data_IF_128828342582
#
_entry.id   IF_128828342582
#
_cell.length_a   1.000
_cell.length_b   1.000
_cell.length_c   1.000
_cell.angle_alpha   90.00
_cell.angle_beta   90.00
_cell.angle_gamma   90.00
#
_symmetry.space_group_name_H-M   'P 1'
#
loop_
_entity.id
_entity.type
_entity.pdbx_description
1 polymer ?
#
# COMPACT_ATOMS: atom_id res chain seq x y z
N UNK A 1 -18.84 4.95 -9.49
CA UNK A 1 -18.83 3.72 -10.98
C UNK A 1 -17.07 3.85 -10.31
N UNK A 2 -16.95 2.44 -10.94
CA UNK A 2 -15.29 1.79 -11.17
C UNK A 2 -14.64 3.32 -11.56
N UNK A 3 -15.17 3.51 -12.82
CA UNK A 3 -13.92 4.63 -13.59
C UNK A 3 -13.42 5.57 -12.38
N UNK A 4 -14.36 6.29 -11.53
CA UNK A 4 -14.27 7.07 -10.65
C UNK A 4 -13.73 6.92 -9.65
N UNK A 5 -13.40 5.62 -8.84
CA UNK A 5 -12.92 4.80 -8.04
C UNK A 5 -11.14 4.48 -9.00
N UNK A 6 -11.05 4.57 -9.92
CA UNK A 6 -9.99 4.17 -11.04
C UNK A 6 -8.47 5.51 -10.65
N UNK A 7 -9.60 6.82 -11.13
CA UNK A 7 -9.22 8.23 -11.18
C UNK A 7 -8.96 8.66 -9.90
N UNK A 8 -9.50 8.04 -8.70
CA UNK A 8 -9.34 8.44 -7.54
C UNK A 8 -7.74 7.38 -7.39
N UNK A 9 -7.39 6.04 -7.45
CA UNK A 9 -6.80 5.55 -6.23
C UNK A 9 -5.13 6.05 -6.89
N UNK A 10 -4.54 6.40 -7.64
CA UNK A 10 -3.50 7.53 -7.62
C UNK A 10 -2.95 8.27 -6.70
N UNK A 11 -4.40 9.23 -6.23
CA UNK A 11 -4.10 10.10 -5.24
C UNK A 11 -4.63 9.47 -3.65
N UNK A 12 -5.55 9.01 -4.13
CA UNK A 12 -5.43 8.13 -2.38
C UNK A 12 -3.76 7.27 -2.07
N UNK A 13 -3.53 6.32 -2.97
CA UNK A 13 -2.15 5.98 -2.48
C UNK A 13 -0.89 7.19 -2.77
N UNK A 14 -0.84 8.09 -2.87
CA UNK A 14 0.23 9.19 -2.67
C UNK A 14 -0.44 9.58 -1.56
N UNK A 15 -1.75 10.03 -1.11
CA UNK A 15 -1.55 10.59 0.09
C UNK A 15 -1.23 9.05 1.15
N UNK A 16 -1.64 7.89 1.25
CA UNK A 16 -1.60 7.06 2.27
C UNK A 16 -0.05 7.07 2.41
N UNK A 17 0.58 7.01 1.47
CA UNK A 17 2.24 6.70 1.06
C UNK A 17 2.98 8.24 2.07
N UNK A 18 2.27 9.12 1.75
CA UNK A 18 2.60 10.69 2.33
C UNK A 18 2.62 10.58 3.74
N UNK A 19 1.22 9.84 4.06
CA UNK A 19 0.62 9.92 5.83
C UNK A 19 2.02 8.90 6.52
N UNK A 20 1.85 7.81 6.18
CA UNK A 20 2.74 6.32 6.62
C UNK A 20 4.23 7.13 6.59
N UNK A 21 4.60 7.54 5.86
CA UNK A 21 6.04 8.15 5.78
C UNK A 21 6.11 9.08 6.88
N UNK A 22 5.35 10.21 7.24
CA UNK A 22 5.23 11.24 8.31
C UNK A 22 5.17 10.18 9.56
N UNK A 23 4.29 9.16 9.77
CA UNK A 23 4.24 8.41 10.59
C UNK A 23 5.88 7.49 11.06
N UNK A 24 6.40 7.51 10.12
CA UNK A 24 7.71 6.44 10.34
C UNK A 24 8.61 7.32 10.42
N UNK A 25 8.30 8.37 10.00
CA UNK A 25 9.46 9.46 10.68
C UNK A 25 9.87 10.13 11.61
N UNK A 26 8.36 10.68 12.27
CA UNK A 26 8.02 10.31 13.54
C UNK A 26 8.30 9.51 14.95
N UNK A 27 8.35 8.10 14.24
CA UNK A 27 8.93 7.17 15.11
C UNK A 27 10.18 6.81 15.35
N UNK A 28 10.93 6.75 13.72
CA UNK A 28 12.53 6.39 14.02
C UNK A 28 13.10 7.52 13.64
N UNK A 29 12.67 8.65 13.15
CA UNK A 29 13.69 10.06 12.96
C UNK A 29 14.58 10.08 11.95
N UNK A 30 15.79 9.99 12.09
CA UNK A 30 16.61 10.17 11.49
C UNK A 30 16.52 8.73 10.60
N UNK A 31 16.59 7.99 11.21
CA UNK A 31 16.80 6.54 10.28
C UNK A 31 16.14 6.17 9.04
N UNK A 32 14.85 6.66 8.84
CA UNK A 32 14.07 7.09 7.88
C UNK A 32 14.35 8.10 6.48
N UNK A 33 15.27 7.95 5.59
CA UNK A 33 16.22 8.97 4.37
C UNK A 33 15.32 9.67 3.95
N UNK A 34 15.32 11.05 3.74
CA UNK A 34 14.44 12.13 3.21
C UNK A 34 14.36 11.53 1.65
N UNK A 35 13.01 11.42 1.78
CA UNK A 35 12.68 10.73 -0.04
C UNK A 35 11.77 12.24 -0.24
N UNK A 36 12.58 12.60 -1.29
CA UNK A 36 11.57 14.42 -1.80
C UNK A 36 10.84 14.27 -2.71
N UNK A 37 10.29 12.92 -2.99
CA UNK A 37 9.45 12.80 -3.85
C UNK A 37 8.38 12.63 -2.94
N UNK A 38 7.46 12.07 -2.16
CA UNK A 38 7.09 12.17 -0.84
C UNK A 38 7.55 13.61 -0.54
N UNK A 39 7.89 14.06 0.21
CA UNK A 39 7.82 15.37 0.37
C UNK A 39 7.32 16.38 -0.34
N UNK A 40 7.68 16.54 -1.56
CA UNK A 40 7.07 17.21 -2.59
C UNK A 40 5.58 16.50 -3.35
N UNK A 41 5.18 15.68 -2.36
CA UNK A 41 3.50 15.62 -2.77
C UNK A 41 2.55 16.85 -1.66
N UNK A 42 2.42 17.67 -2.69
CA UNK A 42 1.75 18.45 -2.39
C UNK A 42 0.30 18.11 -2.28
N UNK A 43 -0.12 17.80 -1.31
CA UNK A 43 -1.56 17.65 -0.84
C UNK A 43 -2.06 18.62 -1.12
N UNK A 44 -3.61 18.71 -1.37
CA UNK A 44 -4.71 19.82 -1.44
C UNK A 44 -5.20 19.19 -0.24
N UNK A 45 -4.91 20.00 0.85
CA UNK A 45 -4.94 19.74 2.57
C UNK A 45 -6.45 19.64 2.32
N UNK A 46 -7.50 18.99 2.30
CA UNK A 46 -9.13 18.58 2.31
C UNK A 46 -9.63 18.10 1.56
N UNK A 47 -8.67 17.48 0.37
CA UNK A 47 -9.35 16.67 -0.57
C UNK A 47 -10.51 15.32 0.37
N UNK A 48 -11.03 14.91 -0.13
CA UNK A 48 -11.71 13.82 0.49
C UNK A 48 -11.00 12.26 -0.19
N UNK A 49 -10.17 12.33 -0.87
CA UNK A 49 -9.03 11.58 -1.26
C UNK A 49 -7.73 11.46 -0.43
N UNK A 50 -7.66 12.74 -0.22
CA UNK A 50 -6.54 12.88 0.65
C UNK A 50 -6.84 12.39 2.29
N UNK A 51 -8.15 12.64 2.66
CA UNK A 51 -8.35 11.85 3.93
C UNK A 51 -8.68 10.99 3.97
N UNK A 52 -9.10 10.11 2.78
CA UNK A 52 -9.23 8.38 2.45
C UNK A 52 -7.76 7.73 2.74
N UNK A 53 -6.74 8.39 2.10
CA UNK A 53 -5.44 7.75 1.72
C UNK A 53 -4.93 8.48 3.47
N UNK A 54 -4.92 9.35 4.26
CA UNK A 54 -4.86 9.34 5.66
C UNK A 54 -5.27 7.94 6.52
N UNK A 55 -6.60 8.51 6.64
CA UNK A 55 -7.40 7.33 7.51
C UNK A 55 -7.00 5.51 6.94
N UNK A 56 -6.60 5.04 5.83
CA UNK A 56 -5.97 3.70 5.35
C UNK A 56 -4.38 3.58 6.04
N UNK A 57 -3.63 4.30 6.14
CA UNK A 57 -2.45 4.55 6.35
C UNK A 57 -2.33 4.70 7.91
N UNK A 58 -3.40 5.38 8.87
CA UNK A 58 -3.67 4.94 10.35
C UNK A 58 -3.97 3.72 10.54
N UNK A 59 -5.25 3.01 9.67
CA UNK A 59 -5.30 1.68 10.30
C UNK A 59 -4.29 0.68 9.72
N UNK A 60 -3.41 0.89 8.66
CA UNK A 60 -2.38 0.29 8.26
C UNK A 60 -1.48 0.12 8.80
N UNK A 61 -1.16 1.09 9.76
CA UNK A 61 0.21 1.63 10.82
C UNK A 61 0.39 0.34 11.58
N UNK A 62 -0.20 0.09 12.53
CA UNK A 62 -0.21 -0.90 13.70
C UNK A 62 0.65 -2.72 12.82
N UNK A 63 -0.14 -2.71 11.47
CA UNK A 63 0.78 -3.93 10.51
C UNK A 63 1.94 -4.07 10.09
N UNK A 64 1.92 -2.54 9.24
CA UNK A 64 3.27 -2.54 8.61
C UNK A 64 4.04 -2.33 10.04
N UNK A 65 3.86 -2.34 11.33
CA UNK A 65 5.07 -2.00 12.13
C UNK A 65 5.03 -3.52 12.38
N UNK A 66 4.17 -4.38 12.79
CA UNK A 66 4.09 -5.86 13.25
C UNK A 66 4.71 -6.94 12.24
N UNK A 67 4.72 -5.85 10.91
CA UNK A 67 5.44 -7.08 10.09
C UNK A 67 6.26 -6.63 8.90
N UNK A 68 7.18 -5.67 9.72
CA UNK A 68 7.80 -4.45 9.01
C UNK A 68 9.20 -5.63 8.70
N UNK A 69 9.26 -6.04 9.74
CA UNK A 69 10.40 -7.59 9.39
C UNK A 69 10.77 -8.34 8.48
N UNK A 70 9.64 -8.82 7.89
CA UNK A 70 9.23 -9.83 6.70
C UNK A 70 8.85 -8.97 5.58
N UNK A 71 8.57 -7.89 5.19
CA UNK A 71 8.53 -6.83 4.38
C UNK A 71 9.82 -6.55 4.10
N UNK A 72 11.10 -6.17 4.98
CA UNK A 72 12.14 -5.78 4.84
C UNK A 72 12.82 -7.49 4.21
N UNK A 73 12.57 -8.06 4.82
CA UNK A 73 13.34 -9.42 4.18
C UNK A 73 13.13 -10.04 3.02
N UNK A 74 11.83 -10.15 3.10
CA UNK A 74 11.24 -10.49 1.31
C UNK A 74 11.92 -9.48 0.32
N UNK A 75 11.60 -7.71 0.77
CA UNK A 75 12.42 -6.90 -0.37
C UNK A 75 13.66 -6.85 -0.77
N UNK A 76 14.38 -7.18 0.22
CA UNK A 76 15.91 -8.36 0.14
C UNK A 76 16.44 -8.93 -0.32
N UNK A 77 15.50 -10.26 -0.33
CA UNK A 77 15.32 -11.30 -1.16
C UNK A 77 14.92 -11.00 -2.78
N UNK A 78 14.49 -10.23 -2.77
CA UNK A 78 13.62 -10.19 -4.55
C UNK A 78 14.54 -8.79 -5.07
N UNK A 79 15.08 -8.18 -4.48
CA UNK A 79 16.11 -6.92 -4.94
C UNK A 79 15.43 -6.02 -6.52
N UNK A 80 14.61 -5.26 -5.55
CA UNK A 80 13.53 -5.04 -6.81
C UNK A 80 14.37 -3.77 -7.30
N UNK A 81 13.94 -3.68 -8.87
CA UNK A 81 14.42 -2.40 -9.21
C UNK A 81 13.50 -2.52 -10.42
N UNK A 82 13.77 -1.22 -11.63
CA UNK A 82 13.19 -0.93 -12.49
C UNK A 82 12.09 -1.94 -13.76
N UNK A 83 13.36 -3.11 -13.87
CA UNK A 83 13.16 -3.91 -14.89
C UNK A 83 12.61 -4.96 -14.38
N UNK A 84 12.31 -5.52 -12.82
CA UNK A 84 11.91 -6.32 -12.23
C UNK A 84 10.49 -6.64 -11.24
N UNK A 85 10.61 -5.25 -10.83
CA UNK A 85 9.65 -4.27 -9.70
C UNK A 85 8.05 -4.98 -9.74
N UNK A 86 7.59 -4.15 -11.43
CA UNK A 86 6.15 -4.52 -12.08
C UNK A 86 5.57 -6.16 -11.90
N UNK A 87 6.94 -7.16 -12.40
CA UNK A 87 6.68 -8.20 -12.29
C UNK A 87 6.39 -9.05 -10.86
N UNK A 88 7.11 -8.68 -9.34
CA UNK A 88 7.08 -8.87 -8.31
C UNK A 88 5.98 -8.50 -7.78
N UNK A 89 5.81 -6.74 -8.26
CA UNK A 89 4.33 -6.37 -7.54
C UNK A 89 3.01 -7.14 -8.01
N UNK A 90 3.39 -7.08 -9.01
CA UNK A 90 1.90 -8.46 -9.89
C UNK A 90 1.87 -9.69 -9.42
N UNK A 91 2.48 -10.40 -8.90
CA UNK A 91 2.45 -11.64 -8.31
C UNK A 91 2.59 -11.50 -6.83
N UNK A 92 3.17 -10.65 -6.22
CA UNK A 92 2.98 -10.42 -4.89
C UNK A 92 1.41 -10.22 -4.53
N UNK A 93 0.75 -9.16 -4.97
CA UNK A 93 -0.68 -8.67 -5.60
C UNK A 93 -1.44 -9.40 -5.49
N UNK A 94 -1.25 -10.67 -6.64
CA UNK A 94 -2.48 -11.50 -7.33
C UNK A 94 -2.49 -12.70 -6.27
N UNK A 95 -1.04 -12.79 -5.40
CA UNK A 95 -1.31 -13.72 -4.32
C UNK A 95 -2.15 -13.36 -3.21
N UNK A 96 -1.84 -11.93 -2.30
CA UNK A 96 -2.88 -11.26 -1.55
C UNK A 96 -4.14 -11.51 -2.05
N UNK A 97 -5.15 -11.59 -3.15
CA UNK A 97 -6.52 -11.51 -3.66
C UNK A 97 -6.44 -12.86 -4.22
N UNK A 98 -5.84 -14.12 -3.76
CA UNK A 98 -6.19 -15.18 -4.78
C UNK A 98 -7.50 -15.71 -3.59
N UNK A 99 -7.69 -15.63 -2.18
CA UNK A 99 -9.42 -15.74 -1.61
C UNK A 99 -9.97 -14.83 -1.41
N UNK A 100 -10.30 -13.74 -2.43
CA UNK A 100 -10.72 -12.83 -2.75
C UNK A 100 -10.72 -11.14 -2.05
N UNK A 101 -11.30 -10.55 -2.34
CA UNK A 101 -11.69 -8.99 -1.91
C UNK A 101 -12.31 -8.43 -0.62
N UNK A 102 -11.18 -7.89 0.09
CA UNK A 102 -11.72 -7.27 1.28
C UNK A 102 -11.11 -5.86 1.33
N UNK A 103 -11.27 -4.40 2.18
CA UNK A 103 -10.79 -3.93 2.42
C UNK A 103 -8.87 -3.88 3.72
N UNK A 104 -9.12 -5.10 4.21
CA UNK A 104 -7.72 -5.63 4.92
C UNK A 104 -6.60 -5.77 3.55
N UNK A 105 -7.33 -6.27 2.30
CA UNK A 105 -6.25 -6.32 1.76
C UNK A 105 -5.97 -5.49 0.86
N UNK A 106 -7.14 -4.35 0.53
CA UNK A 106 -6.93 -3.26 -0.07
C UNK A 106 -5.60 -2.27 0.30
N UNK A 107 -5.89 -2.01 1.79
CA UNK A 107 -4.97 -1.89 3.21
C UNK A 107 -3.41 -2.28 2.72
N UNK A 108 -3.52 -3.76 2.68
CA UNK A 108 -2.25 -4.51 2.52
C UNK A 108 -1.44 -4.18 1.03
N UNK A 109 -2.19 -4.08 -0.32
CA UNK A 109 -1.65 -3.66 -1.00
C UNK A 109 -0.84 -2.33 -1.04
N UNK A 110 -1.50 -1.13 -1.03
CA UNK A 110 -1.39 0.07 -0.61
C UNK A 110 0.28 0.07 0.14
N UNK A 111 0.04 -1.01 1.38
CA UNK A 111 1.34 -0.99 2.48
C UNK A 111 2.30 -1.58 1.82
N UNK A 112 2.44 -2.54 0.87
CA UNK A 112 3.02 -3.23 0.01
C UNK A 112 3.79 -2.45 -0.81
N UNK A 113 3.09 -1.87 -1.13
CA UNK A 113 3.18 -0.54 -2.73
C UNK A 113 4.47 0.39 -2.14
N UNK A 114 3.68 0.95 -0.80
CA UNK A 114 4.79 1.97 -0.16
C UNK A 114 6.00 1.31 0.55
N UNK A 115 6.22 0.17 0.88
CA UNK A 115 7.35 -0.63 1.76
C UNK A 115 8.36 -0.70 -0.09
N UNK A 116 7.67 -0.98 -1.31
CA UNK A 116 8.96 -1.46 -1.93
C UNK A 116 9.12 -0.33 -2.46
N UNK A 117 8.12 0.74 -2.75
CA UNK A 117 8.99 2.60 -2.99
C UNK A 117 10.20 2.96 -2.08
N UNK A 118 9.96 2.50 -0.89
CA UNK A 118 10.84 3.07 -0.16
C UNK A 118 12.30 2.68 0.12
N UNK A 119 11.83 0.90 0.08
CA UNK A 119 13.15 -0.38 -0.28
C UNK A 119 14.21 0.68 -1.69
N UNK A 120 13.07 0.57 -2.68
CA UNK A 120 14.05 1.13 -4.30
C UNK A 120 14.76 2.44 -3.85
N UNK A 121 13.79 3.52 -3.30
CA UNK A 121 14.57 4.77 -2.79
C UNK A 121 15.85 4.52 -2.14
N UNK A 122 16.00 3.76 -0.92
CA UNK A 122 16.88 3.45 -0.07
C UNK A 122 18.42 2.76 -0.88
N UNK A 123 17.85 2.19 -1.93
CA UNK A 123 19.03 1.55 -2.55
C UNK A 123 19.24 2.21 -3.74
N UNK A 124 19.17 4.09 -3.64
CA UNK A 124 19.49 4.55 -4.85
C UNK A 124 18.86 4.84 -6.00
N UNK A 125 17.68 4.26 -6.06
CA UNK A 125 16.88 4.81 -7.17
C UNK A 125 15.69 5.51 -6.74
N UNK A 126 16.04 6.70 -6.92
CA UNK A 126 14.61 7.81 -6.94
C UNK A 126 13.41 7.86 -8.57
N UNK A 127 12.47 8.75 -7.35
CA UNK A 127 11.47 8.41 -8.56
C UNK A 127 10.75 7.43 -8.26
N UNK A 128 10.75 6.50 -7.86
CA UNK A 128 10.13 5.14 -7.55
C UNK A 128 8.45 4.90 -7.41
N UNK A 129 8.22 6.21 -6.37
CA UNK A 129 6.75 5.78 -5.88
C UNK A 129 5.71 6.45 -7.19
N UNK A 130 5.98 7.00 -7.89
CA UNK A 130 5.19 6.96 -9.36
C UNK A 130 5.25 5.95 -9.89
N UNK A 131 5.79 5.12 -10.27
CA UNK A 131 5.48 3.73 -10.66
C UNK A 131 4.78 3.03 -10.06
N UNK A 132 5.16 2.77 -9.01
CA UNK A 132 4.42 1.80 -8.00
C UNK A 132 2.94 2.15 -7.75
N UNK A 133 2.16 4.16 -7.77
CA UNK A 133 1.03 4.79 -7.64
C UNK A 133 0.64 3.74 -9.06
N UNK A 134 0.93 3.88 -9.89
CA UNK A 134 0.67 3.23 -11.35
C UNK A 134 0.66 2.18 -11.50
N UNK A 135 1.29 1.06 -10.71
CA UNK A 135 0.93 -0.38 -10.55
C UNK A 135 -0.06 -0.74 -10.15
N UNK A 136 -0.35 0.03 -8.78
CA UNK A 136 -1.70 -0.33 -7.83
C UNK A 136 -2.78 0.24 -8.86
N UNK A 137 -2.56 1.56 -9.34
CA UNK A 137 -3.98 1.66 -10.15
C UNK A 137 -4.41 0.84 -11.12
N UNK A 138 -3.26 0.37 -12.05
CA UNK A 138 -3.35 -0.84 -12.96
C UNK A 138 -4.03 -2.24 -12.71
N UNK A 139 -3.31 -2.66 -11.34
CA UNK A 139 -3.41 -3.62 -10.96
C UNK A 139 -5.07 -3.79 -10.40
N UNK A 140 -5.57 -2.79 -9.33
CA UNK A 140 -6.94 -2.34 -8.77
C UNK A 140 -7.91 -2.47 -10.40
N UNK A 141 -7.48 -1.97 -10.76
CA UNK A 141 -8.44 -2.11 -12.66
C UNK A 141 -8.56 -3.28 -12.92
N UNK A 142 -7.61 -4.11 -13.24
CA UNK A 142 -7.12 -5.23 -13.95
C UNK A 142 -7.92 -6.65 -12.97
N UNK A 143 -7.83 -6.26 -11.87
CA UNK A 143 -8.57 -7.66 -10.64
C UNK A 143 -9.67 -7.28 -10.40
N UNK A 144 -10.70 -6.29 -10.69
CA UNK A 144 -11.98 -5.91 -10.69
C UNK A 144 -11.99 -5.49 -8.80
N UNK A 145 -10.85 -5.36 -8.84
CA UNK A 145 -10.71 -4.14 -6.93
C UNK A 145 -11.17 -3.17 -7.51
N UNK A 146 -10.91 -2.28 -8.00
CA UNK A 146 -11.90 -1.12 -8.67
C UNK A 146 -13.65 -1.01 -8.52
N UNK A 147 -14.02 -1.89 -9.22
CA UNK A 147 -15.47 -2.84 -9.27
C UNK A 147 -15.98 -3.13 -7.54
N UNK A 148 -15.06 -3.34 -6.93
CA UNK A 148 -15.68 -4.10 -5.89
C UNK A 148 -15.42 -2.65 -4.83
N UNK A 149 -14.72 -1.39 -4.71
CA UNK A 149 -14.50 -0.57 -4.24
C UNK A 149 -15.86 0.29 -4.41
N UNK A 150 -16.19 0.02 -5.60
CA UNK A 150 -17.04 0.98 -6.21
C UNK A 150 -18.81 0.49 -5.45
N UNK A 151 -18.33 -1.16 -5.37
CA UNK A 151 -19.76 -1.78 -4.67
C UNK A 151 -20.02 -1.46 -3.23
N UNK A 152 -19.16 -1.39 -2.30
CA UNK A 152 -18.64 -0.76 -1.30
C UNK A 152 -18.61 0.71 -0.64
N UNK A 153 -19.07 1.51 -2.53
CA UNK A 153 -19.85 3.06 -1.96
C UNK A 153 -18.17 3.69 -2.10
N UNK A 154 -17.42 3.72 -2.95
CA UNK A 154 -16.11 4.06 -3.21
C UNK A 154 -14.59 4.06 -2.53
N UNK A 155 -14.60 4.71 -2.79
CA UNK A 155 -12.75 5.13 -1.92
C UNK A 155 -13.15 5.84 -0.30
N UNK A 156 -14.14 6.93 -0.71
CA UNK A 156 -14.93 7.58 0.66
C UNK A 156 -15.71 6.23 1.59
N UNK A 157 -15.84 5.07 1.61
CA UNK A 157 -16.29 4.49 2.38
C UNK A 157 -15.30 3.77 3.33
N UNK A 158 -14.26 3.99 3.11
CA UNK A 158 -13.12 3.65 3.80
C UNK A 158 -12.85 5.16 4.88
N UNK A 159 -13.50 6.26 4.89
CA UNK A 159 -13.51 7.01 6.05
C UNK A 159 -13.84 6.30 7.24
N UNK A 160 -15.57 4.93 6.97
CA UNK A 160 -16.24 4.74 7.94
C UNK A 160 -16.12 3.05 8.74
N UNK A 161 -14.62 2.90 8.21
CA UNK A 161 -13.99 1.12 8.00
C UNK A 161 -13.96 1.59 10.11
N UNK A 162 -14.35 0.25 10.62
CA UNK A 162 -13.78 -0.05 12.01
C UNK A 162 -12.49 -0.13 12.58
N UNK A 163 -11.99 0.33 12.82
CA UNK A 163 -10.12 0.40 13.45
C UNK A 163 -10.40 -1.35 14.36
N UNK A 164 -11.29 -1.72 14.62
CA UNK A 164 -10.87 -2.90 15.44
C UNK A 164 -10.73 -4.17 14.53
N UNK A 165 -11.82 -4.34 14.00
CA UNK A 165 -12.26 -5.36 12.66
C UNK A 165 -10.75 -5.10 11.73
N UNK A 166 -11.08 -4.23 11.45
CA UNK A 166 -9.59 -4.06 10.45
C UNK A 166 -8.63 -4.40 10.91
N UNK A 167 -8.07 -4.12 12.04
CA UNK A 167 -6.40 -4.67 12.56
C UNK A 167 -7.14 -6.27 12.80
N UNK A 168 -7.48 -7.35 13.03
CA UNK A 168 -8.10 -8.13 13.44
C UNK A 168 -7.62 -8.77 11.83
N UNK A 169 -8.67 -8.54 10.60
CA UNK A 169 -8.52 -8.51 9.22
C UNK A 169 -7.03 -8.82 8.26
N UNK A 170 -6.34 -7.54 9.67
CA UNK A 170 -4.87 -7.43 8.84
C UNK A 170 -4.05 -8.51 9.50
N UNK A 171 -4.03 -9.15 10.37
CA UNK A 171 -3.07 -9.58 10.78
C UNK A 171 -3.75 -10.86 10.23
N UNK A 172 -5.17 -11.71 9.95
CA UNK A 172 -5.17 -12.69 9.48
C UNK A 172 -4.28 -12.78 7.88
N UNK A 173 -4.55 -11.81 7.05
CA UNK A 173 -4.06 -11.49 5.70
C UNK A 173 -2.65 -11.64 5.90
N UNK A 174 -1.86 -10.55 7.01
CA UNK A 174 -0.35 -11.15 7.03
C UNK A 174 0.29 -12.63 7.63
N UNK A 175 -0.89 -13.21 8.22
CA UNK A 175 -0.67 -14.86 8.63
C UNK A 175 -0.49 -15.19 7.53
N UNK A 176 -1.70 -15.22 6.20
CA UNK A 176 -1.79 -16.03 5.15
C UNK A 176 -0.48 -15.30 4.41
N UNK A 177 -0.14 -14.42 4.46
CA UNK A 177 1.04 -14.04 3.70
C UNK A 177 2.12 -14.46 3.54
N UNK A 178 2.82 -15.04 5.06
CA UNK A 178 3.74 -15.42 5.70
C UNK A 178 3.67 -17.06 5.27
N UNK A 179 2.26 -17.58 5.25
CA UNK A 179 2.03 -19.35 5.57
C UNK A 179 2.63 -19.47 3.83
N UNK A 180 2.23 -18.60 2.79
CA UNK A 180 2.34 -18.22 1.35
C UNK A 180 3.54 -18.33 1.10
N UNK A 181 4.23 -17.98 1.74
CA UNK A 181 6.02 -17.83 2.14
C UNK A 181 6.42 -19.04 2.73
N UNK A 182 6.47 -19.41 3.67
CA UNK A 182 6.95 -20.67 4.20
C UNK A 182 6.49 -21.66 3.46
N UNK A 183 5.51 -21.86 2.77
CA UNK A 183 4.94 -23.15 2.06
C UNK A 183 5.70 -23.45 0.62
N UNK A 184 6.21 -22.52 0.39
CA UNK A 184 6.74 -22.20 -1.31
C UNK A 184 8.44 -22.49 -1.02
N UNK A 185 8.81 -22.49 0.21
CA UNK A 185 10.17 -23.16 0.00
C UNK A 185 10.42 -24.20 0.22
#
# INVERSE_FOLDING_TARGET
SEDRVVEETEEVFRSYAFYRYQQEREERGEEVPADPEIMDIQQELGSTTSQVGRRLAIIGDDINERYDAEFRYMLKSLQPNKDNAYEYFTRIASSLFESGINWGRVIALLGFGYRMAIHVYQHGIPGFLRWIARYVTEFILRNRIAQWIAQQGGWVAALELDNVYMKYMLVVVALVLVGHLVVRR
#
